data_IF_882991880381
#
_entry.id   IF_882991880381
#
_cell.length_a   1.000
_cell.length_b   1.000
_cell.length_c   1.000
_cell.angle_alpha   90.00
_cell.angle_beta   90.00
_cell.angle_gamma   90.00
#
_symmetry.space_group_name_H-M   'P 1'
#
loop_
_entity.id
_entity.type
_entity.pdbx_description
1 polymer ?
2 non-polymer ?
3 water ?
#
# COMPACT_ATOMS: atom_id res chain seq x y z
N UNK A 2 11.08 6.87 5.31
CA UNK A 2 11.88 7.67 4.39
C UNK A 2 11.06 8.37 3.33
N UNK A 3 11.70 8.72 2.22
CA UNK A 3 11.05 9.55 1.20
C UNK A 3 9.77 8.90 0.67
N UNK A 4 9.80 7.58 0.44
CA UNK A 4 8.60 6.90 -0.07
C UNK A 4 7.42 7.08 0.88
N UNK A 5 7.63 6.80 2.18
CA UNK A 5 6.53 6.88 3.13
C UNK A 5 6.11 8.32 3.39
N UNK A 6 7.07 9.25 3.43
CA UNK A 6 6.72 10.64 3.68
C UNK A 6 5.90 11.22 2.54
N UNK A 7 6.26 10.89 1.30
CA UNK A 7 5.51 11.40 0.18
C UNK A 7 4.14 10.73 0.09
N UNK A 8 4.09 9.43 0.38
CA UNK A 8 2.79 8.75 0.36
C UNK A 8 1.83 9.37 1.37
N UNK A 9 2.30 9.56 2.61
CA UNK A 9 1.44 10.15 3.63
C UNK A 9 1.11 11.60 3.31
N UNK A 10 2.08 12.33 2.77
CA UNK A 10 1.93 13.76 2.54
C UNK A 10 1.01 14.08 1.40
N UNK A 11 1.14 13.32 0.30
CA UNK A 11 0.24 13.53 -0.84
C UNK A 11 -1.19 13.25 -0.44
N UNK A 12 -1.39 12.15 0.30
CA UNK A 12 -2.74 11.83 0.77
C UNK A 12 -3.28 12.97 1.62
N UNK A 13 -2.47 13.49 2.55
CA UNK A 13 -2.98 14.50 3.46
C UNK A 13 -3.18 15.83 2.75
N UNK A 14 -2.25 16.22 1.87
CA UNK A 14 -2.46 17.42 1.08
C UNK A 14 -3.72 17.32 0.23
N UNK A 15 -4.02 16.12 -0.28
CA UNK A 15 -5.20 15.98 -1.12
C UNK A 15 -6.48 16.01 -0.29
N UNK A 16 -6.42 15.50 0.94
CA UNK A 16 -7.57 15.61 1.83
C UNK A 16 -7.87 17.07 2.13
N UNK A 17 -6.82 17.86 2.33
CA UNK A 17 -7.03 19.27 2.64
C UNK A 17 -7.62 20.02 1.45
N UNK A 18 -7.11 19.77 0.24
CA UNK A 18 -7.61 20.50 -0.92
C UNK A 18 -8.98 19.97 -1.35
N UNK A 19 -9.07 18.69 -1.67
CA UNK A 19 -10.31 18.16 -2.22
C UNK A 19 -11.37 17.95 -1.14
N UNK A 20 -10.95 17.50 0.04
CA UNK A 20 -11.92 17.23 1.08
C UNK A 20 -12.35 18.44 1.85
N UNK A 21 -11.45 19.40 2.06
CA UNK A 21 -11.73 20.55 2.90
C UNK A 21 -11.61 21.88 2.17
N UNK A 22 -11.32 21.85 0.86
CA UNK A 22 -11.25 23.07 0.04
C UNK A 22 -10.29 24.09 0.66
N UNK A 23 -9.13 23.59 1.10
CA UNK A 23 -8.13 24.38 1.82
C UNK A 23 -6.84 24.34 1.00
N UNK A 24 -6.65 25.33 0.13
CA UNK A 24 -5.45 25.35 -0.71
C UNK A 24 -4.22 25.65 0.14
N UNK A 25 -4.33 26.58 1.08
CA UNK A 25 -3.19 26.96 1.92
C UNK A 25 -2.65 25.75 2.68
N UNK A 26 -3.56 24.99 3.29
CA UNK A 26 -3.15 23.78 3.98
C UNK A 26 -2.48 22.78 3.06
N UNK A 27 -3.00 22.61 1.85
CA UNK A 27 -2.38 21.63 0.96
C UNK A 27 -0.97 22.07 0.58
N UNK A 28 -0.81 23.35 0.22
CA UNK A 28 0.52 23.93 0.01
C UNK A 28 1.46 23.70 1.18
N UNK A 29 0.98 23.92 2.40
CA UNK A 29 1.88 23.84 3.55
C UNK A 29 2.28 22.40 3.86
N UNK A 30 1.52 21.42 3.36
CA UNK A 30 1.97 20.04 3.44
C UNK A 30 3.00 19.73 2.36
N UNK A 31 2.77 20.23 1.13
CA UNK A 31 3.60 19.85 -0.01
C UNK A 31 4.96 20.53 0.03
N UNK A 32 4.98 21.82 0.39
CA UNK A 32 6.21 22.60 0.24
C UNK A 32 7.39 22.00 1.00
N UNK A 33 7.26 21.56 2.26
CA UNK A 33 8.40 20.94 2.94
C UNK A 33 8.88 19.68 2.27
N UNK A 34 7.96 18.92 1.68
CA UNK A 34 8.33 17.69 0.99
C UNK A 34 9.18 17.99 -0.24
N UNK A 35 8.82 19.03 -1.00
CA UNK A 35 9.68 19.44 -2.10
C UNK A 35 11.01 19.98 -1.59
N UNK A 36 10.98 20.75 -0.50
CA UNK A 36 12.21 21.35 0.03
C UNK A 36 13.22 20.28 0.42
N UNK A 37 12.77 19.17 1.00
CA UNK A 37 13.73 18.14 1.40
C UNK A 37 14.32 17.42 0.19
N UNK A 38 13.65 17.45 -0.97
CA UNK A 38 14.21 16.91 -2.21
C UNK A 38 15.48 17.67 -2.60
N UNK A 39 15.55 18.97 -2.28
CA UNK A 39 16.54 19.87 -2.87
C UNK A 39 17.95 19.62 -2.36
N UNK A 40 18.11 18.95 -1.22
CA UNK A 40 19.46 18.58 -0.80
C UNK A 40 20.02 17.43 -1.63
N UNK A 41 19.17 16.74 -2.38
CA UNK A 41 19.58 15.61 -3.18
C UNK A 41 19.45 14.31 -2.40
N UNK A 42 19.33 13.19 -3.11
CA UNK A 42 19.28 11.90 -2.43
C UNK A 42 20.62 11.56 -1.78
N UNK A 43 20.54 10.91 -0.62
CA UNK A 43 21.72 10.61 0.17
C UNK A 43 21.80 9.15 0.55
N UNK A 44 20.84 8.33 0.14
CA UNK A 44 20.88 6.89 0.26
C UNK A 44 20.53 6.27 -1.08
N UNK A 45 20.81 4.98 -1.21
CA UNK A 45 20.45 4.27 -2.43
C UNK A 45 18.94 4.32 -2.67
N UNK A 46 18.14 4.19 -1.61
CA UNK A 46 16.69 4.21 -1.78
C UNK A 46 16.19 5.61 -2.12
N UNK A 47 16.77 6.65 -1.51
CA UNK A 47 16.40 8.01 -1.91
C UNK A 47 16.79 8.28 -3.35
N UNK A 48 17.92 7.73 -3.78
CA UNK A 48 18.37 7.89 -5.17
C UNK A 48 17.39 7.23 -6.12
N UNK A 49 16.97 6.02 -5.81
CA UNK A 49 15.97 5.34 -6.61
C UNK A 49 14.66 6.12 -6.63
N UNK A 50 14.23 6.65 -5.48
CA UNK A 50 13.05 7.51 -5.42
C UNK A 50 13.20 8.69 -6.36
N UNK A 51 14.33 9.40 -6.24
CA UNK A 51 14.55 10.57 -7.07
C UNK A 51 14.54 10.23 -8.56
N UNK A 52 15.19 9.12 -8.94
CA UNK A 52 15.20 8.75 -10.36
C UNK A 52 13.80 8.46 -10.86
N UNK A 53 12.97 7.86 -10.02
CA UNK A 53 11.64 7.44 -10.46
C UNK A 53 10.67 8.61 -10.50
N UNK A 54 10.70 9.45 -9.47
CA UNK A 54 9.65 10.44 -9.24
C UNK A 54 10.12 11.87 -9.22
N UNK A 55 11.43 12.11 -9.22
CA UNK A 55 11.95 13.46 -9.07
C UNK A 55 11.42 14.42 -10.13
N UNK A 56 11.46 14.01 -11.40
CA UNK A 56 11.04 14.90 -12.49
C UNK A 56 9.56 15.24 -12.38
N UNK A 57 8.73 14.23 -12.15
CA UNK A 57 7.28 14.49 -12.05
C UNK A 57 6.96 15.37 -10.84
N UNK A 58 7.64 15.13 -9.71
CA UNK A 58 7.37 15.98 -8.54
C UNK A 58 7.81 17.41 -8.80
N UNK A 59 8.95 17.58 -9.47
CA UNK A 59 9.41 18.91 -9.79
C UNK A 59 8.43 19.63 -10.70
N UNK A 60 7.86 18.90 -11.67
CA UNK A 60 6.86 19.51 -12.54
C UNK A 60 5.60 19.86 -11.75
N UNK A 61 5.14 18.96 -10.88
CA UNK A 61 3.95 19.24 -10.09
C UNK A 61 4.15 20.51 -9.26
N UNK A 62 5.32 20.68 -8.67
CA UNK A 62 5.61 21.89 -7.91
C UNK A 62 5.52 23.12 -8.80
N UNK A 63 5.98 23.01 -10.05
CA UNK A 63 5.91 24.15 -10.96
C UNK A 63 4.47 24.50 -11.32
N UNK A 64 3.59 23.49 -11.43
CA UNK A 64 2.19 23.80 -11.67
C UNK A 64 1.57 24.47 -10.44
N UNK A 65 1.88 23.98 -9.24
CA UNK A 65 1.43 24.65 -8.02
C UNK A 65 1.83 26.11 -8.04
N UNK A 66 3.07 26.39 -8.42
CA UNK A 66 3.54 27.76 -8.36
C UNK A 66 2.89 28.60 -9.46
N UNK A 67 2.60 27.98 -10.62
CA UNK A 67 1.81 28.68 -11.62
C UNK A 67 0.45 29.05 -11.06
N UNK A 68 -0.13 28.15 -10.25
CA UNK A 68 -1.45 28.43 -9.67
C UNK A 68 -1.40 29.64 -8.75
N UNK A 69 -0.39 29.75 -7.89
CA UNK A 69 -0.30 30.94 -7.03
C UNK A 69 -0.26 32.24 -7.83
N UNK A 70 0.12 32.21 -9.10
CA UNK A 70 0.19 33.43 -9.87
C UNK A 70 -0.99 33.60 -10.83
N UNK A 71 -1.68 32.53 -11.20
CA UNK A 71 -2.83 32.63 -12.09
C UNK A 71 -4.16 32.55 -11.36
N UNK A 72 -4.21 31.85 -10.23
CA UNK A 72 -5.49 31.53 -9.62
C UNK A 72 -6.39 30.69 -10.48
N UNK A 73 -5.83 30.05 -11.52
CA UNK A 73 -6.60 29.23 -12.43
C UNK A 73 -6.57 27.80 -11.93
N UNK A 74 -7.73 27.28 -11.53
CA UNK A 74 -7.80 25.93 -10.97
C UNK A 74 -7.23 24.88 -11.93
N UNK A 75 -7.25 25.17 -13.24
CA UNK A 75 -6.68 24.23 -14.21
C UNK A 75 -5.22 23.94 -13.93
N UNK A 76 -4.49 24.92 -13.39
CA UNK A 76 -3.10 24.68 -13.05
C UNK A 76 -2.96 23.74 -11.88
N UNK A 77 -3.89 23.80 -10.91
CA UNK A 77 -3.85 22.87 -9.79
C UNK A 77 -4.22 21.47 -10.23
N UNK A 78 -5.19 21.38 -11.15
CA UNK A 78 -5.57 20.09 -11.70
C UNK A 78 -4.40 19.40 -12.37
N UNK A 79 -3.59 20.16 -13.12
CA UNK A 79 -2.40 19.58 -13.72
C UNK A 79 -1.39 19.13 -12.67
N UNK A 80 -1.23 19.91 -11.60
CA UNK A 80 -0.35 19.46 -10.51
C UNK A 80 -0.83 18.13 -9.94
N UNK A 81 -2.13 18.01 -9.67
CA UNK A 81 -2.60 16.81 -9.00
C UNK A 81 -2.59 15.61 -9.93
N UNK A 82 -2.68 15.83 -11.23
CA UNK A 82 -2.53 14.72 -12.15
C UNK A 82 -1.15 14.09 -11.98
N UNK A 83 -0.13 14.92 -11.84
CA UNK A 83 1.22 14.43 -11.62
C UNK A 83 1.38 13.83 -10.23
N UNK A 84 0.93 14.53 -9.19
CA UNK A 84 1.06 13.99 -7.83
C UNK A 84 0.38 12.64 -7.71
N UNK A 85 -0.80 12.50 -8.32
CA UNK A 85 -1.54 11.24 -8.21
C UNK A 85 -0.80 10.11 -8.90
N UNK A 86 -0.18 10.40 -10.05
CA UNK A 86 0.59 9.36 -10.72
C UNK A 86 1.76 8.90 -9.84
N UNK A 87 2.45 9.86 -9.21
CA UNK A 87 3.53 9.51 -8.29
C UNK A 87 2.98 8.69 -7.12
N UNK A 88 1.86 9.14 -6.57
CA UNK A 88 1.23 8.43 -5.45
C UNK A 88 0.88 6.98 -5.80
N UNK A 89 0.25 6.77 -6.97
CA UNK A 89 -0.12 5.41 -7.36
C UNK A 89 1.10 4.52 -7.51
N UNK A 90 2.20 5.07 -8.04
CA UNK A 90 3.40 4.26 -8.20
C UNK A 90 4.02 3.93 -6.85
N UNK A 91 4.09 4.90 -5.96
CA UNK A 91 4.60 4.61 -4.61
C UNK A 91 3.72 3.57 -3.94
N UNK A 92 2.41 3.67 -4.16
CA UNK A 92 1.46 2.74 -3.54
C UNK A 92 1.67 1.30 -3.97
N UNK A 93 2.32 1.06 -5.11
CA UNK A 93 2.52 -0.30 -5.57
C UNK A 93 3.53 -1.04 -4.71
N UNK A 94 4.26 -0.35 -3.84
CA UNK A 94 5.21 -0.97 -2.93
C UNK A 94 4.73 -0.91 -1.49
N UNK A 95 3.46 -0.59 -1.26
CA UNK A 95 2.89 -0.57 0.07
C UNK A 95 1.53 -1.24 0.06
N UNK A 96 0.90 -1.29 1.24
CA UNK A 96 -0.36 -2.00 1.37
C UNK A 96 -0.14 -3.49 1.24
N UNK A 97 -0.90 -4.13 0.36
CA UNK A 97 -0.72 -5.54 0.07
C UNK A 97 -0.57 -5.71 -1.44
N UNK A 98 0.41 -6.50 -1.84
CA UNK A 98 0.61 -6.86 -3.23
C UNK A 98 0.29 -8.33 -3.39
N UNK A 99 -0.50 -8.65 -4.42
CA UNK A 99 -0.97 -10.01 -4.69
C UNK A 99 -0.29 -10.47 -5.97
N UNK A 100 0.49 -11.55 -5.86
CA UNK A 100 1.16 -12.14 -7.01
C UNK A 100 0.70 -13.58 -7.16
N UNK A 101 0.10 -13.90 -8.30
CA UNK A 101 -0.50 -15.22 -8.48
C UNK A 101 0.58 -16.29 -8.64
N UNK A 102 0.52 -17.31 -7.78
CA UNK A 102 1.37 -18.48 -7.90
C UNK A 102 0.77 -19.49 -8.87
N UNK A 103 -0.53 -19.78 -8.70
CA UNK A 103 -1.25 -20.68 -9.57
C UNK A 103 -2.65 -20.11 -9.69
N UNK A 104 -3.24 -20.12 -10.88
CA UNK A 104 -4.54 -19.48 -11.06
C UNK A 104 -5.68 -20.29 -10.46
N UNK A 105 -6.72 -19.57 -10.04
CA UNK A 105 -7.99 -20.15 -9.64
C UNK A 105 -8.94 -20.20 -10.81
N UNK A 106 -10.23 -20.31 -10.48
CA UNK A 106 -11.20 -20.43 -11.56
C UNK A 106 -11.56 -19.09 -12.17
N UNK A 107 -11.02 -18.00 -11.63
CA UNK A 107 -11.23 -16.67 -12.18
C UNK A 107 -12.66 -16.20 -12.17
N UNK A 108 -13.54 -16.86 -11.41
CA UNK A 108 -14.96 -16.52 -11.46
C UNK A 108 -15.68 -16.57 -10.13
N UNK A 109 -15.19 -17.31 -9.14
CA UNK A 109 -15.83 -17.48 -7.84
C UNK A 109 -15.00 -16.75 -6.79
N UNK A 110 -15.54 -15.65 -6.25
CA UNK A 110 -14.82 -14.80 -5.32
C UNK A 110 -15.55 -14.70 -3.99
N UNK A 111 -14.85 -14.37 -2.90
CA UNK A 111 -15.50 -14.26 -1.59
C UNK A 111 -16.58 -13.18 -1.57
N UNK A 112 -17.71 -13.51 -0.97
CA UNK A 112 -18.83 -12.59 -0.82
C UNK A 112 -19.14 -12.41 0.66
N UNK A 113 -19.86 -11.33 0.97
CA UNK A 113 -20.11 -11.03 2.36
C UNK A 113 -20.95 -12.14 3.00
N UNK A 114 -20.56 -12.55 4.21
CA UNK A 114 -21.24 -13.61 4.92
C UNK A 114 -20.62 -14.98 4.74
N UNK A 115 -19.76 -15.15 3.75
CA UNK A 115 -19.11 -16.42 3.46
C UNK A 115 -17.86 -16.60 4.30
N UNK A 116 -17.54 -17.86 4.56
CA UNK A 116 -16.30 -18.26 5.22
C UNK A 116 -15.28 -18.70 4.17
N UNK A 117 -14.09 -18.10 4.20
CA UNK A 117 -12.98 -18.52 3.34
C UNK A 117 -12.23 -19.66 4.03
N UNK A 118 -11.94 -20.70 3.25
CA UNK A 118 -11.18 -21.86 3.71
C UNK A 118 -9.86 -21.85 2.94
N UNK A 119 -8.75 -21.65 3.65
CA UNK A 119 -7.47 -21.47 2.97
C UNK A 119 -6.39 -22.33 3.60
N UNK A 120 -5.33 -22.52 2.84
CA UNK A 120 -4.03 -22.92 3.38
C UNK A 120 -3.09 -21.73 3.28
N UNK A 121 -2.24 -21.54 4.29
CA UNK A 121 -1.31 -20.43 4.24
C UNK A 121 0.00 -20.80 4.90
N UNK A 122 1.07 -20.17 4.42
CA UNK A 122 2.35 -20.15 5.11
C UNK A 122 2.76 -18.69 5.23
N UNK A 123 3.09 -18.27 6.45
CA UNK A 123 3.53 -16.90 6.72
C UNK A 123 5.03 -16.87 7.00
N UNK A 124 5.72 -15.95 6.33
CA UNK A 124 7.15 -15.78 6.51
C UNK A 124 7.48 -14.31 6.73
N UNK A 125 8.56 -14.07 7.47
CA UNK A 125 9.10 -12.74 7.54
C UNK A 125 9.73 -12.37 6.20
N UNK A 126 10.03 -11.07 6.05
CA UNK A 126 10.51 -10.57 4.76
C UNK A 126 11.76 -11.32 4.30
N UNK A 127 12.60 -11.78 5.22
CA UNK A 127 13.78 -12.54 4.81
C UNK A 127 13.43 -13.93 4.31
N UNK A 128 12.29 -14.47 4.70
CA UNK A 128 11.90 -15.81 4.34
C UNK A 128 11.73 -16.76 5.51
N UNK A 129 12.04 -16.33 6.73
CA UNK A 129 11.84 -17.20 7.89
C UNK A 129 10.35 -17.46 8.08
N UNK A 130 9.97 -18.72 8.03
CA UNK A 130 8.58 -19.09 8.28
C UNK A 130 8.25 -18.86 9.75
N UNK A 131 7.11 -18.21 10.02
CA UNK A 131 6.67 -18.08 11.40
C UNK A 131 5.41 -18.86 11.72
N UNK A 132 4.63 -19.26 10.73
CA UNK A 132 3.44 -20.07 10.95
C UNK A 132 3.02 -20.68 9.64
N UNK A 133 2.37 -21.83 9.70
CA UNK A 133 1.76 -22.40 8.50
C UNK A 133 0.61 -23.30 8.91
N UNK A 134 -0.57 -23.08 8.31
CA UNK A 134 -1.66 -24.05 8.48
C UNK A 134 -1.29 -25.39 7.86
N UNK A 135 -0.39 -25.37 6.87
CA UNK A 135 0.04 -26.61 6.23
C UNK A 135 0.77 -27.50 7.24
N UNK A 136 1.42 -26.90 8.24
CA UNK A 136 2.09 -27.68 9.28
C UNK A 136 1.09 -28.33 10.22
N UNK A 137 -0.02 -27.65 10.51
CA UNK A 137 -1.10 -28.23 11.29
C UNK A 137 -1.92 -29.23 10.51
N UNK A 138 -1.60 -29.41 9.22
CA UNK A 138 -2.31 -30.34 8.33
C UNK A 138 -3.83 -30.10 8.33
N UNK A 139 -4.23 -28.82 8.41
CA UNK A 139 -5.65 -28.54 8.29
C UNK A 139 -5.88 -27.11 7.86
N UNK A 140 -6.89 -26.85 7.03
CA UNK A 140 -7.09 -25.50 6.51
C UNK A 140 -7.51 -24.52 7.60
N UNK A 141 -7.19 -23.26 7.35
CA UNK A 141 -7.59 -22.14 8.20
C UNK A 141 -8.89 -21.55 7.64
N UNK A 142 -9.82 -21.24 8.54
CA UNK A 142 -11.12 -20.70 8.15
C UNK A 142 -11.32 -19.35 8.81
N UNK A 143 -11.87 -18.39 8.05
CA UNK A 143 -12.16 -17.06 8.58
C UNK A 143 -13.19 -16.40 7.67
N UNK A 144 -13.73 -15.28 8.11
CA UNK A 144 -14.67 -14.52 7.30
C UNK A 144 -14.07 -13.15 7.01
N UNK A 145 -14.25 -12.69 5.77
CA UNK A 145 -13.79 -11.37 5.35
C UNK A 145 -14.80 -10.30 5.76
N UNK A 146 -14.30 -9.06 5.82
CA UNK A 146 -15.14 -7.89 5.94
C UNK A 146 -15.50 -7.48 7.35
N UNK A 147 -15.00 -8.17 8.36
CA UNK A 147 -15.33 -7.81 9.74
C UNK A 147 -14.09 -7.52 10.58
N UNK A 148 -12.96 -7.22 9.94
CA UNK A 148 -11.67 -7.01 10.61
C UNK A 148 -11.30 -8.21 11.48
N UNK A 149 -11.66 -9.42 11.04
CA UNK A 149 -11.16 -10.62 11.70
C UNK A 149 -9.68 -10.82 11.50
N UNK A 150 -9.15 -10.41 10.34
CA UNK A 150 -7.77 -10.68 9.97
C UNK A 150 -7.11 -9.35 9.59
N UNK A 151 -5.78 -9.37 9.52
CA UNK A 151 -5.02 -8.14 9.22
C UNK A 151 -5.43 -7.58 7.87
N UNK A 152 -5.21 -6.28 7.70
CA UNK A 152 -5.77 -5.59 6.53
C UNK A 152 -5.25 -6.17 5.22
N UNK A 153 -3.99 -6.62 5.20
CA UNK A 153 -3.45 -7.21 3.99
C UNK A 153 -4.19 -8.46 3.57
N UNK A 154 -4.70 -9.23 4.53
CA UNK A 154 -5.55 -10.36 4.17
C UNK A 154 -6.93 -9.90 3.74
N UNK A 155 -7.50 -8.92 4.44
CA UNK A 155 -8.82 -8.42 4.07
C UNK A 155 -8.85 -7.96 2.62
N UNK A 156 -7.83 -7.23 2.21
CA UNK A 156 -7.76 -6.71 0.85
C UNK A 156 -7.24 -7.75 -0.13
N UNK A 157 -6.30 -8.58 0.30
CA UNK A 157 -5.68 -9.55 -0.59
C UNK A 157 -6.54 -10.75 -0.92
N UNK A 158 -7.09 -11.40 0.11
CA UNK A 158 -7.87 -12.60 -0.17
C UNK A 158 -9.18 -12.27 -0.87
N UNK A 159 -9.71 -11.07 -0.65
CA UNK A 159 -10.94 -10.68 -1.32
C UNK A 159 -10.81 -10.69 -2.85
N UNK A 160 -9.58 -10.61 -3.38
CA UNK A 160 -9.31 -10.58 -4.82
C UNK A 160 -9.03 -11.95 -5.40
N UNK A 161 -9.01 -13.00 -4.59
CA UNK A 161 -8.66 -14.33 -5.07
C UNK A 161 -9.92 -15.13 -5.38
N UNK A 162 -9.82 -15.94 -6.42
CA UNK A 162 -10.88 -16.87 -6.80
C UNK A 162 -10.59 -18.26 -6.23
N UNK A 163 -11.65 -19.04 -6.07
CA UNK A 163 -11.50 -20.38 -5.53
C UNK A 163 -10.50 -21.16 -6.39
N UNK A 164 -9.56 -21.82 -5.71
CA UNK A 164 -8.50 -22.56 -6.35
C UNK A 164 -7.22 -21.79 -6.57
N UNK A 165 -7.24 -20.48 -6.35
CA UNK A 165 -6.07 -19.66 -6.64
C UNK A 165 -5.05 -19.77 -5.52
N UNK A 166 -3.79 -19.83 -5.89
CA UNK A 166 -2.68 -19.70 -4.95
C UNK A 166 -1.94 -18.41 -5.27
N UNK A 167 -1.67 -17.61 -4.25
CA UNK A 167 -1.08 -16.30 -4.47
C UNK A 167 -0.15 -15.94 -3.33
N UNK A 168 0.84 -15.11 -3.66
CA UNK A 168 1.78 -14.58 -2.67
C UNK A 168 1.31 -13.19 -2.28
N UNK A 169 1.05 -12.98 -0.99
CA UNK A 169 0.65 -11.68 -0.46
C UNK A 169 1.83 -11.07 0.27
N UNK A 170 2.34 -9.95 -0.23
CA UNK A 170 3.38 -9.18 0.44
C UNK A 170 2.72 -7.99 1.13
N UNK A 171 2.81 -7.95 2.45
CA UNK A 171 1.99 -7.06 3.26
C UNK A 171 2.91 -6.14 4.05
N UNK A 172 2.77 -4.83 3.82
CA UNK A 172 3.52 -3.84 4.57
C UNK A 172 3.09 -3.84 6.03
N UNK A 173 3.98 -3.38 6.93
CA UNK A 173 3.63 -3.43 8.37
C UNK A 173 2.35 -2.69 8.70
N UNK A 174 2.06 -1.59 7.98
CA UNK A 174 0.81 -0.83 8.20
C UNK A 174 -0.42 -1.69 7.97
N UNK A 175 -0.30 -2.72 7.13
CA UNK A 175 -1.40 -3.60 6.77
C UNK A 175 -1.29 -4.93 7.49
N UNK A 176 -0.39 -5.02 8.46
CA UNK A 176 -0.17 -6.22 9.25
C UNK A 176 -0.18 -5.85 10.73
N UNK A 177 0.97 -5.97 11.42
CA UNK A 177 1.00 -5.78 12.87
C UNK A 177 1.71 -4.50 13.30
N UNK A 178 2.10 -3.65 12.35
CA UNK A 178 2.58 -2.32 12.66
C UNK A 178 3.75 -2.28 13.62
N UNK A 179 3.77 -1.22 14.43
CA UNK A 179 4.88 -0.99 15.36
C UNK A 179 4.87 -1.99 16.51
N UNK A 180 3.70 -2.49 16.89
CA UNK A 180 3.63 -3.41 18.02
C UNK A 180 4.12 -4.80 17.65
N UNK A 181 3.87 -5.23 16.42
CA UNK A 181 4.10 -6.61 16.08
C UNK A 181 3.13 -7.50 16.82
N UNK A 182 3.53 -8.77 16.93
CA UNK A 182 2.81 -9.72 17.75
C UNK A 182 3.85 -10.39 18.64
N UNK A 183 3.86 -10.08 19.94
CA UNK A 183 5.00 -10.45 20.78
C UNK A 183 5.27 -11.95 20.77
N UNK A 184 6.54 -12.30 20.60
CA UNK A 184 6.96 -13.68 20.54
C UNK A 184 6.92 -14.31 19.16
N UNK A 185 6.29 -13.66 18.19
CA UNK A 185 6.15 -14.22 16.85
C UNK A 185 6.55 -13.23 15.76
N UNK A 186 5.96 -12.04 15.78
CA UNK A 186 6.16 -11.04 14.74
C UNK A 186 6.85 -9.82 15.33
N UNK A 187 8.01 -9.42 14.83
CA UNK A 187 8.71 -8.25 15.38
C UNK A 187 8.02 -6.95 14.99
N UNK A 188 8.35 -5.84 15.66
CA UNK A 188 7.87 -4.53 15.19
C UNK A 188 8.24 -4.26 13.72
N UNK A 189 7.34 -3.55 13.03
CA UNK A 189 7.62 -2.96 11.72
C UNK A 189 7.96 -4.03 10.68
N UNK A 190 7.30 -5.18 10.78
CA UNK A 190 7.65 -6.35 9.98
C UNK A 190 6.79 -6.39 8.71
N UNK A 191 7.45 -6.44 7.56
CA UNK A 191 6.77 -6.76 6.31
C UNK A 191 6.59 -8.27 6.26
N UNK A 192 5.39 -8.72 5.92
CA UNK A 192 5.05 -10.15 5.95
C UNK A 192 4.77 -10.67 4.55
N UNK A 193 5.13 -11.93 4.31
CA UNK A 193 4.86 -12.58 3.03
C UNK A 193 4.08 -13.85 3.34
N UNK A 194 2.88 -13.97 2.78
CA UNK A 194 2.04 -15.14 2.96
C UNK A 194 1.84 -15.83 1.62
N UNK A 195 2.05 -17.14 1.60
CA UNK A 195 1.66 -18.01 0.51
C UNK A 195 0.27 -18.53 0.87
N UNK A 196 -0.75 -18.12 0.11
CA UNK A 196 -2.15 -18.41 0.45
C UNK A 196 -2.81 -19.13 -0.71
N UNK A 197 -3.56 -20.19 -0.42
CA UNK A 197 -4.37 -20.88 -1.42
C UNK A 197 -5.82 -20.86 -0.95
N UNK A 198 -6.71 -20.31 -1.78
CA UNK A 198 -8.13 -20.30 -1.48
C UNK A 198 -8.73 -21.63 -1.92
N UNK A 199 -9.16 -22.43 -0.96
CA UNK A 199 -9.61 -23.78 -1.25
C UNK A 199 -11.10 -23.85 -1.53
N UNK A 200 -11.90 -23.10 -0.80
CA UNK A 200 -13.34 -23.15 -0.97
C UNK A 200 -13.97 -22.03 -0.16
N UNK A 201 -15.25 -21.79 -0.45
CA UNK A 201 -16.09 -20.81 0.24
C UNK A 201 -17.25 -21.55 0.87
N UNK A 202 -17.53 -21.25 2.12
CA UNK A 202 -18.55 -21.94 2.91
C UNK A 202 -19.59 -20.95 3.43
X LIG B 1 -4.20 -12.79 11.17
X LIG B 1 -4.37 -13.38 12.46
X LIG B 1 -4.88 -11.84 10.86
X LIG B 1 -3.18 -13.40 10.24
X LIG B 1 -3.85 -13.71 8.91
X LIG B 1 -4.80 -14.92 8.99
X LIG B 1 -3.97 -16.10 9.48
X LIG B 1 -3.42 -15.80 10.87
X LIG B 1 -2.54 -14.62 10.77
X LIG B 1 -1.25 -14.57 11.12
X LIG B 1 -0.60 -13.55 11.02
X LIG B 1 -0.56 -15.77 11.56
X LIG B 1 -0.03 -16.47 10.72
X LIG B 1 -0.48 -16.13 13.03
X LIG B 1 -1.77 -16.66 13.33
X LIG B 1 0.54 -17.10 13.24
X LIG B 1 -0.19 -14.93 13.93
X LIG B 1 -0.40 -15.32 15.40
X LIG B 1 -1.80 -15.91 15.60
X LIG B 1 -2.02 -17.08 14.66
X LIG B 1 -3.49 -17.52 14.64
X LIG B 1 -3.96 -18.21 15.91
X LIG B 1 -3.35 -19.51 15.92
X LIG B 1 -5.45 -18.34 15.78
X LIG B 1 -6.25 -17.71 16.66
X LIG B 1 -7.71 -17.76 16.54
X LIG B 1 -8.46 -17.09 17.41
X LIG B 1 -9.91 -17.06 17.33
X LIG B 1 -10.62 -16.28 18.14
X LIG B 1 -12.13 -16.24 18.01
X LIG B 1 -12.58 -14.81 17.72
X LIG B 1 -12.01 -14.30 16.40
X LIG B 1 -12.11 -12.80 16.40
X LIG B 1 -13.15 -12.27 16.03
X LIG B 1 -10.97 -11.97 16.91
X LIG B 1 -11.45 -10.63 17.15
X LIG B 1 -9.85 -11.85 15.87
X LIG B 1 -10.41 -11.55 14.60
X LIG B 1 -9.02 -13.10 15.75
X LIG B 1 -8.99 -13.76 14.57
X LIG B 1 -8.16 -15.00 14.33
X LIG B 1 -6.97 -14.54 13.51
X LIG B 1 -6.95 -14.70 12.29
X LIG B 1 -5.85 -13.82 14.23
X LIG B 1 -5.26 -12.72 13.35
X LIG B 1 -4.44 -11.74 14.20
X LIG B 1 -5.25 -10.89 15.17
X LIG B 1 -6.43 -10.13 14.58
X LIG B 1 -7.00 -9.28 15.72
X LIG B 1 -8.06 -8.28 15.26
X LIG B 1 -8.31 -7.36 16.32
X LIG B 1 -7.56 -7.45 14.08
X LIG B 1 -8.61 -6.57 13.65
X LIG B 1 -7.10 -8.35 12.93
X LIG B 1 -5.95 -9.24 13.43
X LIG B 1 1.21 -14.38 13.68
X LIG B 1 -5.99 -19.14 14.63
X LIG B 1 -12.79 -16.69 19.31
X LIG B 1 -12.76 -14.90 15.22
X LIG B 1 -8.23 -13.54 16.93
X LIG B 1 -8.99 -16.02 13.56
X LIG B 1 -3.36 -12.47 14.98
X LIG B 1 -3.61 -20.19 17.15
X LIG B 1 -12.00 -10.45 18.47
X LIG B 1 -8.80 -7.98 17.51
#
# INVERSE_FOLDING_TARGET
MGWHEMWHEGLEEASRLYFGERNVKGMFEVLEPLHAMMERGPQTLKETSFNQAYGRDLMEAQEWCRKYMKSGNVKDLTQAWDLYYHVFRRISKQMGVQVETISPGDGRTFPKRGQTCVVHYTGMLEDGKKFDSSRDRNKPFKFMLGKQEVIRGWEEGVAQMSVGQRAKLTISPDYAYGATGHPGIIPPHATLVFDVELLKLE
RAP C1 O1 O2 C2 C3 C4 C5 C6 N7 C8 O3 C9 O4 C10 O5 O6 C11 C12 C13 C14 C15 C16 O7 C17 C18 C19 C20 C21 C22 C23 C24 C25 C26 O8 C27 O9 C28 O10 C29 C30 C31 C32 O11 C33 C34 C35 C36 C37 C38 C39 O12 C40 O13 C41 C42 C43 C44 C45 C46 C47 C48 C49 C50 C51 C52
#
